data_IF_140987976644
#
_entry.id   IF_140987976644
#
_cell.length_a   1.000
_cell.length_b   1.000
_cell.length_c   1.000
_cell.angle_alpha   90.00
_cell.angle_beta   90.00
_cell.angle_gamma   90.00
#
_symmetry.space_group_name_H-M   'P 1'
#
loop_
_entity.id
_entity.type
_entity.pdbx_description
1 polymer ?
#
# COMPACT_ATOMS: atom_id res chain seq x y z
N UNK A 1 -22.46 3.34 -16.62
CA UNK A 1 -21.12 3.42 -16.33
C UNK A 1 -20.87 4.49 -15.16
N UNK A 2 -21.45 5.13 -14.79
CA UNK A 2 -21.30 5.46 -13.12
C UNK A 2 -21.15 4.75 -12.06
N UNK A 3 -21.34 3.84 -12.08
CA UNK A 3 -21.33 2.55 -11.00
C UNK A 3 -19.77 1.93 -10.96
N UNK A 4 -19.48 1.79 -11.73
CA UNK A 4 -17.83 1.05 -11.81
C UNK A 4 -16.52 2.19 -11.27
N UNK A 5 -17.12 3.39 -11.26
CA UNK A 5 -16.02 4.18 -11.15
C UNK A 5 -15.42 4.49 -10.00
N UNK A 6 -16.39 4.50 -9.14
CA UNK A 6 -15.78 3.76 -7.59
C UNK A 6 -14.84 3.11 -7.07
N UNK A 7 -15.34 1.77 -7.44
CA UNK A 7 -14.73 0.47 -7.66
C UNK A 7 -13.28 0.74 -7.87
N UNK A 8 -13.00 1.63 -9.25
CA UNK A 8 -11.93 1.52 -9.61
C UNK A 8 -11.12 1.92 -9.11
N UNK A 9 -11.73 3.36 -8.81
CA UNK A 9 -10.79 4.27 -7.58
C UNK A 9 -10.99 3.81 -6.69
N UNK A 10 -11.15 2.75 -5.78
CA UNK A 10 -10.70 2.20 -4.14
C UNK A 10 -9.47 0.92 -4.89
N UNK A 11 -9.76 0.50 -6.17
CA UNK A 11 -9.06 -0.33 -6.65
C UNK A 11 -7.21 0.14 -6.68
N UNK A 12 -7.64 1.19 -7.90
CA UNK A 12 -6.28 2.14 -8.12
C UNK A 12 -5.15 2.82 -6.85
N UNK A 13 -6.05 3.71 -5.81
CA UNK A 13 -5.74 4.09 -4.98
C UNK A 13 -5.22 2.99 -3.82
N UNK A 14 -5.93 1.57 -3.75
CA UNK A 14 -5.88 0.75 -2.52
C UNK A 14 -4.21 0.06 -3.10
N UNK A 15 -4.42 0.03 -3.90
CA UNK A 15 -2.85 -0.55 -4.79
C UNK A 15 -1.81 0.17 -4.53
N UNK A 16 -1.71 1.59 -4.87
CA UNK A 16 -1.05 2.66 -4.85
C UNK A 16 -0.33 2.41 -3.44
N UNK A 17 -1.57 2.99 -2.94
CA UNK A 17 -1.41 2.86 -0.87
C UNK A 17 -0.28 1.91 -0.37
N UNK A 18 -0.79 1.05 -0.96
CA UNK A 18 -0.39 -0.48 -0.43
C UNK A 18 1.20 -0.68 -1.13
N UNK A 19 1.35 -0.75 -2.12
CA UNK A 19 2.21 -0.66 -3.14
C UNK A 19 3.71 0.28 -2.43
N UNK A 20 3.23 1.66 -2.21
CA UNK A 20 3.96 2.79 -1.85
C UNK A 20 4.75 2.52 -0.56
N UNK A 21 3.58 1.56 0.59
CA UNK A 21 3.50 1.72 2.13
C UNK A 21 5.20 -0.04 2.01
N UNK A 22 4.56 -0.75 0.70
CA UNK A 22 6.24 -2.18 1.10
C UNK A 22 7.21 -1.25 0.54
N UNK A 23 6.88 -0.50 -0.25
CA UNK A 23 8.25 0.19 -1.02
C UNK A 23 8.94 0.97 -0.42
N UNK A 24 8.65 1.61 0.68
CA UNK A 24 8.90 2.66 1.66
C UNK A 24 9.87 2.18 2.64
N UNK A 25 8.72 0.49 3.11
CA UNK A 25 9.68 -0.17 4.26
C UNK A 25 10.86 -1.11 3.49
N UNK A 26 10.81 -1.18 2.18
CA UNK A 26 12.16 -1.70 1.57
C UNK A 26 13.51 -0.62 1.66
N UNK A 27 12.58 0.49 1.24
CA UNK A 27 13.86 1.62 1.08
C UNK A 27 14.08 1.78 2.24
N UNK A 28 13.30 2.04 3.15
CA UNK A 28 13.78 2.44 4.60
C UNK A 28 14.96 1.48 5.86
N UNK A 29 14.76 0.10 5.02
CA UNK A 29 15.50 -0.66 5.59
C UNK A 29 17.07 -1.01 4.56
N UNK A 30 16.79 -0.97 3.33
CA UNK A 30 18.10 -0.44 3.17
C UNK A 30 19.31 0.97 3.13
N UNK A 31 17.85 1.69 3.30
CA UNK A 31 18.65 3.06 3.90
C UNK A 31 19.45 3.40 5.65
N UNK A 32 18.79 2.35 5.99
CA UNK A 32 18.88 2.55 7.30
C UNK A 32 20.63 1.29 7.75
N UNK A 33 20.69 0.54 6.93
CA UNK A 33 21.87 -0.30 6.74
C UNK A 33 23.24 0.73 6.52
N UNK A 34 22.64 1.63 5.18
CA UNK A 34 23.79 2.68 4.68
C UNK A 34 24.41 3.80 5.45
N UNK A 35 22.81 4.77 6.11
CA UNK A 35 22.74 5.92 7.03
C UNK A 35 22.28 6.14 8.22
N UNK A 36 22.06 5.27 8.65
CA UNK A 36 21.59 4.54 9.82
C UNK A 36 19.91 4.63 10.05
N UNK A 37 19.46 3.97 11.00
CA UNK A 37 18.04 4.07 10.66
C UNK A 37 17.45 5.02 11.17
N UNK A 38 17.81 6.61 11.98
CA UNK A 38 17.44 7.89 12.65
C UNK A 38 17.17 8.24 11.01
N UNK A 39 17.87 8.46 10.19
CA UNK A 39 18.52 9.62 8.76
C UNK A 39 16.93 8.72 7.86
N UNK A 40 17.18 7.56 7.86
CA UNK A 40 16.45 6.50 6.85
C UNK A 40 15.05 6.66 7.22
N UNK A 41 14.90 6.90 8.74
CA UNK A 41 13.13 6.81 9.29
C UNK A 41 12.92 8.51 8.50
N UNK A 42 13.86 9.73 8.57
CA UNK A 42 13.37 11.08 8.66
C UNK A 42 13.40 11.60 6.92
N UNK A 43 14.15 10.50 6.12
CA UNK A 43 13.28 10.43 4.83
C UNK A 43 12.29 10.06 4.38
N UNK A 44 11.46 8.65 4.65
CA UNK A 44 10.43 8.01 4.31
C UNK A 44 9.60 8.38 4.88
N UNK A 45 9.25 9.38 6.37
CA UNK A 45 8.26 9.59 7.25
C UNK A 45 7.51 10.09 5.94
N UNK A 46 8.01 11.02 5.17
CA UNK A 46 6.60 11.70 4.46
C UNK A 46 5.85 10.91 3.44
N UNK A 47 6.36 10.05 3.18
CA UNK A 47 5.74 8.91 2.31
C UNK A 47 5.13 7.54 3.23
N UNK A 48 5.46 7.32 4.28
CA UNK A 48 4.77 6.77 5.19
C UNK A 48 3.30 7.33 5.21
N UNK A 49 3.24 8.77 6.05
CA UNK A 49 2.57 9.82 6.28
C UNK A 49 1.39 9.50 5.29
N UNK A 50 1.69 9.58 4.08
CA UNK A 50 0.87 10.01 2.49
C UNK A 50 0.47 8.69 2.38
N UNK A 51 0.30 7.61 2.51
CA UNK A 51 -0.10 6.52 2.45
C UNK A 51 -1.68 6.01 2.63
N UNK A 52 -1.62 6.67 4.37
CA UNK A 52 -2.87 7.21 5.58
C UNK A 52 -4.05 7.79 4.28
N UNK A 53 -4.08 9.03 4.04
CA UNK A 53 -4.70 9.84 3.34
C UNK A 53 -5.43 8.94 2.56
N UNK A 54 -4.50 8.45 1.22
CA UNK A 54 -4.54 7.85 0.36
C UNK A 54 -5.53 6.68 0.21
N UNK A 55 -4.83 5.97 1.38
CA UNK A 55 -5.91 4.66 1.53
C UNK A 55 -6.87 4.93 2.16
N UNK A 56 -7.53 6.05 2.83
CA UNK A 56 -8.46 6.89 3.18
C UNK A 56 -9.53 7.16 2.73
N UNK A 57 -9.01 7.56 1.76
CA UNK A 57 -9.78 7.92 0.12
C UNK A 57 -10.28 6.64 -0.40
N UNK A 58 -9.27 5.93 -0.84
CA UNK A 58 -9.48 4.66 -1.05
C UNK A 58 -10.98 3.44 -0.81
N UNK A 59 -10.88 3.29 0.58
CA UNK A 59 -12.06 2.61 1.52
C UNK A 59 -12.92 3.96 1.43
N UNK A 60 -12.86 5.20 1.30
CA UNK A 60 -14.03 5.93 1.23
C UNK A 60 -15.18 5.89 0.08
N UNK A 61 -14.12 5.69 -1.00
CA UNK A 61 -14.40 5.23 -2.13
C UNK A 61 -15.65 4.24 -2.61
N UNK A 62 -15.12 2.71 -1.41
CA UNK A 62 -15.47 1.72 -2.11
C UNK A 62 -17.35 1.97 -1.42
N UNK A 63 -17.46 2.63 -0.62
CA UNK A 63 -18.37 2.89 0.24
C UNK A 63 -19.72 3.50 -1.13
N UNK A 64 -19.27 4.03 -1.68
CA UNK A 64 -20.32 4.83 -2.68
C UNK A 64 -20.21 3.80 -3.69
N UNK A 65 -19.73 2.40 -4.01
CA UNK A 65 -19.91 1.19 -4.66
C UNK A 65 -20.97 0.26 -4.21
N UNK A 66 -20.90 -0.08 -2.51
CA UNK A 66 -21.64 -0.78 -2.03
C UNK A 66 -22.83 0.32 -1.21
N UNK A 67 -23.80 -0.32 -2.13
CA UNK A 67 -24.90 0.31 -1.88
C UNK A 67 -25.59 0.40 -0.56
N UNK A 68 -25.29 -0.64 0.03
CA UNK A 68 -25.70 0.03 2.16
C UNK A 68 -24.18 -0.35 2.77
N UNK A 69 -23.56 0.50 3.21
CA UNK A 69 -22.39 0.69 4.18
C UNK A 69 -22.44 -0.67 5.50
N UNK A 70 -24.23 -0.51 5.79
CA UNK A 70 -24.17 -1.51 6.88
C UNK A 70 -23.91 -2.82 6.66
N UNK A 71 -24.07 -3.45 5.25
CA UNK A 71 -24.00 -4.50 4.25
C UNK A 71 -21.89 -5.23 4.86
N UNK A 72 -21.75 -3.96 4.75
CA UNK A 72 -19.91 -4.62 4.59
C UNK A 72 -19.53 -5.16 5.96
N UNK A 73 -20.49 -4.60 6.95
CA UNK A 73 -20.14 -5.69 8.28
C UNK A 73 -20.67 -6.88 8.57
N UNK A 74 -21.41 -7.39 7.63
CA UNK A 74 -22.46 -7.85 7.71
C UNK A 74 -21.68 -9.05 6.24
N UNK A 75 -20.66 -8.48 5.34
CA UNK A 75 -20.16 -9.06 4.54
C UNK A 75 -18.95 -10.16 5.26
N UNK A 76 -18.19 -9.71 6.60
CA UNK A 76 -17.51 -10.30 7.67
C UNK A 76 -18.07 -11.79 7.75
N UNK A 77 -18.88 -11.82 8.38
CA UNK A 77 -19.69 -12.83 8.62
C UNK A 77 -18.93 -14.08 7.38
N UNK A 78 -18.52 -13.92 6.34
CA UNK A 78 -18.85 -15.00 4.90
C UNK A 78 -16.87 -15.26 4.47
N UNK A 79 -16.37 -14.60 5.10
CA UNK A 79 -14.59 -14.84 5.37
C UNK A 79 -14.47 -15.79 4.46
N UNK A 80 -14.87 -17.28 5.00
CA UNK A 80 -14.25 -18.70 3.80
C UNK A 80 -14.69 -18.81 2.95
N UNK A 81 -16.05 -18.14 2.11
CA UNK A 81 -16.30 -18.27 0.88
C UNK A 81 -16.33 -17.11 0.34
N UNK A 82 -16.35 -16.02 0.79
CA UNK A 82 -16.26 -14.58 -0.30
C UNK A 82 -15.04 -13.60 -0.14
N UNK A 83 -14.57 -13.80 -1.44
CA UNK A 83 -13.15 -13.34 -2.19
C UNK A 83 -13.17 -11.56 -1.67
N UNK A 84 -14.80 -10.65 -1.70
CA UNK A 84 -15.01 -9.62 -1.50
C UNK A 84 -15.23 -9.29 0.13
N UNK A 85 -15.50 -10.44 0.82
CA UNK A 85 -15.38 -10.33 2.32
C UNK A 85 -13.90 -10.45 3.16
N UNK A 86 -12.80 -10.89 2.14
CA UNK A 86 -11.47 -11.12 2.78
C UNK A 86 -11.13 -9.81 2.32
N UNK A 87 -11.45 -9.26 1.14
CA UNK A 87 -10.88 -7.78 0.62
C UNK A 87 -10.99 -6.80 1.69
N UNK A 88 -12.76 -6.77 2.14
CA UNK A 88 -13.12 -5.72 3.31
C UNK A 88 -12.08 -5.94 4.63
N UNK A 89 -11.87 -7.38 5.13
CA UNK A 89 -10.94 -7.51 5.86
C UNK A 89 -9.67 -6.98 5.73
N UNK A 90 -9.05 -7.02 4.90
CA UNK A 90 -7.45 -7.30 4.90
C UNK A 90 -7.22 -5.92 4.46
N UNK A 91 -8.25 -4.79 3.50
CA UNK A 91 -7.97 -3.58 3.57
C UNK A 91 -7.96 -2.87 4.65
N UNK A 92 -9.02 -2.91 5.24
CA UNK A 92 -9.42 -2.88 6.65
C UNK A 92 -8.07 -2.85 7.70
N UNK A 93 -7.75 -3.88 7.58
CA UNK A 93 -6.59 -4.38 8.72
C UNK A 93 -5.25 -3.84 8.42
N UNK A 94 -4.86 -3.44 6.98
CA UNK A 94 -3.79 -2.73 6.23
C UNK A 94 -3.96 -1.43 6.70
N UNK A 95 -5.04 -0.58 6.49
CA UNK A 95 -5.26 1.29 7.29
C UNK A 95 -5.31 0.70 8.62
N UNK A 96 -5.67 -0.19 9.64
CA UNK A 96 -5.75 0.00 10.94
C UNK A 96 -4.29 -0.25 11.57
N UNK A 97 -3.58 -1.30 10.65
CA UNK A 97 -1.85 -1.58 11.17
C UNK A 97 -1.02 -0.51 10.43
N UNK A 98 -1.08 0.12 9.21
CA UNK A 98 -0.85 1.47 9.09
C UNK A 98 -0.70 2.69 10.18
N UNK A 99 -1.82 2.57 10.55
CA UNK A 99 -1.79 3.76 11.52
C UNK A 99 -0.89 3.49 13.12
N UNK A 100 -1.43 2.45 13.23
CA UNK A 100 -0.29 1.79 14.68
C UNK A 100 1.05 1.62 13.95
N UNK A 101 1.42 1.35 12.75
CA UNK A 101 2.71 1.71 12.54
C UNK A 101 3.63 3.12 12.35
N UNK A 102 2.52 4.44 12.03
CA UNK A 102 2.59 5.62 11.68
C UNK A 102 3.18 6.22 13.33
N UNK A 103 2.24 5.62 14.15
CA UNK A 103 2.46 6.18 15.53
C UNK A 103 3.53 5.64 16.34
N UNK A 104 3.73 4.17 16.10
CA UNK A 104 4.49 3.28 16.81
C UNK A 104 6.27 3.88 16.32
N UNK A 105 5.99 4.70 14.92
CA UNK A 105 7.27 5.01 14.58
C UNK A 105 7.73 6.20 15.13
N UNK A 106 6.82 6.75 15.87
CA UNK A 106 7.66 7.94 16.75
C UNK A 106 8.29 7.50 17.54
N UNK A 107 8.13 6.19 18.44
CA UNK A 107 8.95 5.65 19.48
C UNK A 107 10.01 4.78 18.99
N UNK A 108 11.09 5.07 19.54
CA UNK A 108 12.36 4.51 19.10
C UNK A 108 12.53 3.04 18.80
N UNK A 109 13.03 2.58 18.25
CA UNK A 109 12.98 0.73 18.14
C UNK A 109 11.69 -0.16 17.54
N UNK A 110 10.35 0.21 17.85
CA UNK A 110 9.13 -0.75 17.63
C UNK A 110 8.47 -0.79 16.45
N UNK A 111 8.84 -0.15 15.64
CA UNK A 111 8.18 0.79 14.49
C UNK A 111 8.39 -0.74 13.34
N UNK A 112 9.94 -0.80 12.91
CA UNK A 112 10.37 -1.88 12.27
C UNK A 112 9.90 -3.06 12.02
N UNK A 113 9.49 -4.41 12.61
CA UNK A 113 8.53 -5.30 12.39
C UNK A 113 7.71 -5.27 12.62
N UNK A 114 6.43 -4.29 13.06
CA UNK A 114 4.64 -3.98 12.61
C UNK A 114 5.30 -3.54 10.91
N UNK A 115 6.05 -2.66 10.80
CA UNK A 115 5.85 -2.36 8.98
C UNK A 115 6.24 -3.41 8.17
N UNK A 116 7.03 -4.55 8.63
CA UNK A 116 6.94 -5.48 8.01
C UNK A 116 5.58 -6.20 7.84
N UNK A 117 4.87 -6.77 9.00
CA UNK A 117 3.65 -7.53 8.65
C UNK A 117 2.90 -6.80 8.46
N UNK A 118 2.80 -5.27 8.58
CA UNK A 118 1.56 -4.09 7.89
C UNK A 118 1.67 -4.60 6.65
N UNK A 119 3.05 -4.73 6.25
CA UNK A 119 3.55 -5.14 4.41
C UNK A 119 2.78 -6.17 3.88
N UNK A 120 2.93 -7.30 4.60
CA UNK A 120 2.51 -9.27 4.45
C UNK A 120 0.86 -8.67 4.65
N UNK A 121 0.23 -7.93 5.51
CA UNK A 121 -1.51 -7.83 5.60
C UNK A 121 -1.68 -7.02 3.77
N UNK A 122 -0.87 -5.81 3.45
CA UNK A 122 -0.78 -5.46 2.32
C UNK A 122 -1.23 -6.29 1.53
N UNK A 123 0.05 -7.26 1.12
CA UNK A 123 0.30 -8.43 -0.09
C UNK A 123 -1.18 -9.30 -0.24
N UNK A 124 -1.50 -9.67 0.99
CA UNK A 124 -2.65 -10.54 1.36
C UNK A 124 -3.74 -9.53 0.72
N UNK A 125 -3.84 -8.29 1.17
CA UNK A 125 -5.03 -7.46 0.60
C UNK A 125 -5.57 -7.06 -1.16
N UNK A 126 -4.09 -6.75 -1.71
CA UNK A 126 -4.01 -6.89 -3.17
C UNK A 126 -4.28 -8.42 -4.00
N UNK A 127 -3.72 -9.35 -2.89
CA UNK A 127 -4.22 -10.95 -3.70
C UNK A 127 -6.00 -11.06 -3.34
N UNK A 128 -6.57 -10.80 -2.51
CA UNK A 128 -8.09 -10.57 -2.03
C UNK A 128 -8.90 -9.95 -3.33
N UNK A 129 -8.43 -8.72 -3.61
CA UNK A 129 -8.80 -7.87 -4.57
C UNK A 129 -8.43 -8.76 -5.60
N UNK A 130 -7.54 -9.28 -6.43
CA UNK A 130 -7.73 -9.76 -7.46
C UNK A 130 -8.46 -10.98 -7.52
N UNK A 131 -8.55 -11.53 -6.56
CA UNK A 131 -9.34 -12.96 -6.19
C UNK A 131 -10.40 -13.09 -6.46
N UNK A 132 -11.16 -11.92 -6.37
CA UNK A 132 -12.56 -10.96 -7.18
C UNK A 132 -12.85 -11.54 -8.02
N UNK A 133 -11.92 -10.80 -9.00
CA UNK A 133 -11.77 -10.83 -10.28
C UNK A 133 -11.32 -12.07 -10.96
N UNK A 134 -10.20 -12.58 -10.33
CA UNK A 134 -10.07 -13.86 -10.57
C UNK A 134 -11.12 -15.17 -10.92
N UNK A 135 -12.19 -15.10 -9.86
CA UNK A 135 -13.47 -15.97 -9.43
C UNK A 135 -14.60 -15.66 -10.11
N UNK A 136 -14.64 -14.33 -11.20
CA UNK A 136 -15.46 -14.04 -11.57
C UNK A 136 -16.43 -14.77 -12.55
N UNK A 137 -17.56 -14.40 -13.47
CA UNK A 137 -17.81 -15.17 -14.50
C UNK A 137 -17.35 -14.62 -16.07
N UNK A 138 -16.36 -13.43 -16.06
CA UNK A 138 -15.73 -13.05 -17.02
C UNK A 138 -14.46 -13.86 -17.11
N UNK A 139 -14.39 -14.18 -18.56
CA UNK A 139 -13.45 -15.40 -18.72
C UNK A 139 -12.29 -14.66 -18.82
N UNK A 140 -11.91 -13.07 -19.70
CA UNK A 140 -10.85 -12.18 -19.34
C UNK A 140 -10.01 -12.55 -18.10
N UNK A 141 -10.49 -12.68 -17.08
CA UNK A 141 -10.08 -12.07 -15.73
C UNK A 141 -9.89 -13.48 -14.83
N UNK A 142 -10.05 -14.50 -15.12
CA UNK A 142 -10.08 -16.02 -14.85
C UNK A 142 -8.81 -17.02 -14.20
N UNK A 143 -7.80 -15.88 -14.92
CA UNK A 143 -6.17 -16.59 -14.88
C UNK A 143 -5.75 -15.66 -14.18
N UNK A 144 -4.65 -16.96 -14.40
CA UNK A 144 -2.80 -16.07 -13.34
C UNK A 144 -2.78 -14.62 -13.79
N UNK A 145 -2.79 -14.12 -15.07
CA UNK A 145 -2.96 -12.76 -15.43
C UNK A 145 -3.42 -11.77 -14.31
N UNK A 146 -4.40 -12.15 -14.02
CA UNK A 146 -4.80 -10.96 -13.26
C UNK A 146 -4.79 -10.88 -11.85
N UNK A 147 -3.88 -12.63 -11.55
CA UNK A 147 -2.79 -11.62 -10.11
C UNK A 147 -1.72 -11.02 -10.58
N UNK A 148 -0.68 -11.10 -11.59
CA UNK A 148 -0.15 -10.30 -12.03
C UNK A 148 -0.31 -8.98 -12.35
N UNK A 149 -1.00 -8.90 -12.85
CA UNK A 149 -1.40 -7.39 -13.41
C UNK A 149 -2.05 -6.58 -11.86
N UNK A 150 -2.19 -6.86 -10.86
CA UNK A 150 -2.73 -6.34 -9.24
C UNK A 150 -1.86 -5.80 -8.75
N UNK A 151 -0.84 -7.25 -8.84
CA UNK A 151 0.58 -6.65 -7.78
C UNK A 151 1.50 -6.04 -8.92
N UNK A 152 1.65 -6.41 -10.44
CA UNK A 152 2.09 -5.32 -10.96
C UNK A 152 1.99 -3.67 -10.58
N UNK A 153 1.03 -3.56 -10.72
CA UNK A 153 0.06 -1.87 -10.68
C UNK A 153 0.72 -1.93 -9.35
N UNK A 154 0.53 -2.59 -8.38
CA UNK A 154 1.11 -1.90 -6.95
C UNK A 154 2.17 -1.44 -6.84
N UNK A 155 3.29 -2.13 -7.27
CA UNK A 155 4.30 -2.81 -6.93
C UNK A 155 5.05 -1.29 -8.07
N UNK A 156 4.60 -1.12 -9.29
CA UNK A 156 4.87 -0.51 -10.40
C UNK A 156 4.18 1.03 -9.55
N UNK A 157 3.31 1.43 -9.43
CA UNK A 157 2.71 2.55 -8.37
C UNK A 157 3.66 2.63 -7.47
N UNK A 158 3.91 2.23 -6.75
CA UNK A 158 4.44 2.15 -5.16
C UNK A 158 5.83 2.47 -5.33
N UNK A 159 7.00 1.96 -6.62
CA UNK A 159 7.94 1.87 -6.67
C UNK A 159 8.02 3.70 -7.16
N UNK A 160 7.37 3.73 -8.05
CA UNK A 160 7.24 5.69 -8.91
C UNK A 160 6.36 6.31 -7.30
N UNK A 161 6.18 6.45 -6.62
CA UNK A 161 5.25 7.12 -5.43
C UNK A 161 6.32 7.50 -4.42
N UNK A 162 6.72 5.95 -3.61
CA UNK A 162 8.06 6.09 -2.86
C UNK A 162 8.68 6.64 -3.36
N UNK A 163 9.41 6.69 -4.80
CA UNK A 163 10.52 7.40 -5.15
C UNK A 163 10.61 8.78 -4.77
N UNK A 164 9.06 9.29 -5.32
CA UNK A 164 9.46 11.01 -5.40
C UNK A 164 8.88 11.09 -3.96
N UNK A 165 8.42 10.42 -2.92
CA UNK A 165 8.25 10.84 -1.38
C UNK A 165 9.80 10.40 -1.00
N UNK A 166 10.61 9.80 -0.71
CA UNK A 166 11.84 10.01 -0.79
C UNK A 166 12.76 10.98 -1.14
N UNK A 167 12.63 11.34 -2.68
CA UNK A 167 13.03 12.57 -3.01
C UNK A 167 12.77 13.67 -2.63
N UNK A 168 11.28 13.59 -2.20
CA UNK A 168 10.81 15.00 -1.83
C UNK A 168 11.56 14.97 -0.08
N UNK A 169 11.69 13.96 0.67
CA UNK A 169 11.62 13.82 2.16
C UNK A 169 13.34 14.04 2.00
N UNK A 170 14.42 13.86 1.32
CA UNK A 170 15.56 13.60 1.13
C UNK A 170 16.11 15.56 1.05
N UNK A 171 15.37 16.05 0.43
CA UNK A 171 15.34 17.48 -0.06
C UNK A 171 15.93 18.45 1.55
N UNK A 172 16.99 19.22 1.35
CA UNK A 172 17.06 20.24 2.56
C UNK A 172 18.07 19.49 3.66
N UNK A 173 18.47 18.41 3.43
CA UNK A 173 19.22 17.33 5.06
C UNK A 173 20.31 17.02 4.22
N UNK A 174 21.35 16.89 5.15
CA UNK A 174 22.80 16.46 5.20
C UNK A 174 22.93 15.40 4.55
N UNK A 175 22.07 14.49 4.40
CA UNK A 175 22.41 12.91 3.98
C UNK A 175 21.63 13.23 2.60
N UNK A 176 21.17 14.63 1.75
CA UNK A 176 20.62 14.80 0.69
C UNK A 176 21.62 14.09 -0.38
N UNK A 177 22.80 14.52 -0.41
CA UNK A 177 24.23 13.94 -1.14
C UNK A 177 24.02 12.40 -1.56
N UNK A 178 24.52 11.98 -0.18
CA UNK A 178 24.30 10.32 -0.68
C UNK A 178 23.04 9.31 -1.15
N UNK A 179 22.21 10.10 -0.46
CA UNK A 179 20.68 9.49 -1.51
C UNK A 179 20.50 10.04 -2.60
N UNK A 180 21.00 11.03 -3.02
CA UNK A 180 20.57 11.61 -4.86
C UNK A 180 21.70 10.55 -5.41
N UNK A 181 23.33 10.54 -4.69
CA UNK A 181 24.27 9.80 -5.19
C UNK A 181 23.69 7.95 -5.65
N UNK A 182 22.62 7.21 -4.58
CA UNK A 182 22.33 6.39 -4.25
C UNK A 182 20.98 6.42 -5.40
N UNK A 183 20.28 7.02 -5.46
CA UNK A 183 19.27 7.20 -6.62
C UNK A 183 19.80 6.97 -7.88
N UNK A 184 21.00 8.27 -8.20
CA UNK A 184 20.98 8.09 -9.67
C UNK A 184 21.98 6.58 -10.00
N UNK A 185 22.29 5.98 -9.44
CA UNK A 185 22.71 4.83 -9.79
C UNK A 185 21.68 3.58 -9.82
N UNK A 186 20.53 3.92 -9.23
CA UNK A 186 19.63 2.93 -10.09
C UNK A 186 18.81 3.80 -10.95
N UNK A 187 18.86 4.78 -11.57
CA UNK A 187 17.93 5.32 -13.00
C UNK A 187 18.89 5.17 -13.70
N UNK A 188 18.02 4.45 -14.58
CA UNK A 188 18.95 4.32 -15.89
C UNK A 188 18.72 5.64 -17.01
N UNK A 189 19.55 7.10 -16.03
CA UNK A 189 19.43 8.44 -16.64
C UNK A 189 20.82 8.89 -16.03
#
# INVERSE_FOLDING_TARGET
>A
MSEEWPLLTFTILGQLAIGTFIMLVIVRSLLGAKIGAKAAGEVTRFGILAVGPVMLVALIASFFHLGSPMLAFNALGNLKTSWLSREILFTGLFFLLWLITYYSSKKEGSGQVLSWCTSIVGLIAVFCMAGIYAHSNKPAWTNVNTYLTFFGAAFVMGAIASGAAVAYGAKGKSHEEPIRRILSNVSLI
#
